data_IF_461656795626
#
_entry.id   IF_461656795626
#
_cell.length_a   1.000
_cell.length_b   1.000
_cell.length_c   1.000
_cell.angle_alpha   90.00
_cell.angle_beta   90.00
_cell.angle_gamma   90.00
#
_symmetry.space_group_name_H-M   'P 1'
#
loop_
_entity.id
_entity.type
_entity.pdbx_description
1 polymer ?
#
# COMPACT_ATOMS: atom_id res chain seq x y z
N UNK A 1 -25.04 -41.91 -69.13
CA UNK A 1 -25.58 -41.14 -69.99
C UNK A 1 -25.40 -39.39 -69.52
N UNK A 2 -26.20 -38.45 -71.06
CA UNK A 2 -25.12 -37.69 -71.85
C UNK A 2 -25.20 -36.14 -70.60
N UNK A 3 -24.06 -35.78 -70.26
CA UNK A 3 -23.59 -34.33 -70.48
C UNK A 3 -24.84 -33.49 -70.53
N UNK A 4 -24.80 -31.76 -70.43
CA UNK A 4 -23.34 -30.84 -69.89
C UNK A 4 -23.27 -29.66 -68.83
N UNK A 5 -22.06 -28.84 -68.45
CA UNK A 5 -21.44 -27.70 -68.64
C UNK A 5 -22.57 -26.64 -68.28
N UNK A 6 -21.85 -25.82 -67.33
CA UNK A 6 -21.99 -24.48 -66.87
C UNK A 6 -22.40 -23.77 -65.82
N UNK A 7 -21.39 -22.28 -65.32
CA UNK A 7 -21.70 -21.49 -64.64
C UNK A 7 -20.26 -20.93 -64.39
N UNK A 8 -21.11 -19.88 -64.64
CA UNK A 8 -19.85 -18.39 -64.91
C UNK A 8 -18.85 -17.88 -63.72
N UNK A 9 -18.13 -17.48 -63.78
CA UNK A 9 -17.16 -16.50 -62.71
C UNK A 9 -17.86 -15.18 -62.49
N UNK A 10 -18.16 -14.77 -61.34
CA UNK A 10 -18.90 -13.89 -60.77
C UNK A 10 -17.65 -12.97 -60.13
N UNK A 11 -16.65 -12.25 -59.92
CA UNK A 11 -15.44 -11.31 -59.52
C UNK A 11 -16.50 -10.05 -58.81
N UNK A 12 -17.00 -10.84 -57.49
CA UNK A 12 -16.85 -9.22 -56.66
C UNK A 12 -15.62 -8.95 -55.98
N UNK A 13 -15.20 -7.43 -57.18
CA UNK A 13 -14.71 -6.01 -56.54
C UNK A 13 -14.41 -5.81 -55.15
N UNK A 14 -13.54 -6.29 -54.19
CA UNK A 14 -13.39 -5.76 -53.21
C UNK A 14 -12.41 -4.43 -53.22
N UNK A 15 -13.52 -3.12 -52.62
CA UNK A 15 -13.17 -1.86 -52.75
C UNK A 15 -12.57 -1.96 -51.36
N UNK A 16 -11.11 -2.11 -51.17
CA UNK A 16 -9.78 -1.82 -49.61
C UNK A 16 -10.31 -0.28 -49.70
N UNK A 17 -10.95 -0.05 -48.74
CA UNK A 17 -10.83 1.38 -48.27
C UNK A 17 -9.67 1.20 -47.37
N UNK A 18 -8.36 1.59 -47.62
CA UNK A 18 -7.34 1.84 -46.41
C UNK A 18 -7.60 3.01 -45.24
N UNK A 19 -8.31 2.55 -44.19
CA UNK A 19 -7.91 3.55 -42.99
C UNK A 19 -6.32 3.48 -42.77
N UNK A 20 -5.98 4.54 -43.10
CA UNK A 20 -4.97 4.75 -41.86
C UNK A 20 -5.71 5.05 -40.69
N UNK A 21 -4.78 4.40 -39.89
CA UNK A 21 -5.15 4.49 -38.54
C UNK A 21 -3.90 5.80 -37.91
N UNK A 22 -3.96 7.12 -37.64
CA UNK A 22 -2.62 7.30 -37.63
C UNK A 22 -2.47 7.24 -36.40
N UNK A 23 -1.31 6.49 -35.97
CA UNK A 23 -0.54 6.29 -35.22
C UNK A 23 -0.20 7.52 -34.25
N UNK A 24 -0.84 7.85 -33.18
CA UNK A 24 -0.91 8.25 -32.19
C UNK A 24 0.80 8.53 -31.77
N UNK A 25 1.26 10.24 -31.47
CA UNK A 25 2.72 9.62 -31.27
C UNK A 25 2.91 9.40 -29.67
N UNK A 26 3.93 8.53 -29.62
CA UNK A 26 3.77 7.77 -28.21
C UNK A 26 3.53 9.10 -27.15
N UNK A 27 2.72 9.12 -26.19
CA UNK A 27 2.60 10.19 -25.33
C UNK A 27 4.03 10.10 -24.40
N UNK A 28 4.46 10.79 -23.81
CA UNK A 28 5.84 11.10 -23.15
C UNK A 28 5.89 10.35 -22.32
N UNK A 29 6.16 9.37 -21.62
CA UNK A 29 6.29 8.72 -20.35
C UNK A 29 6.21 9.09 -19.17
N UNK A 30 4.98 8.60 -18.21
CA UNK A 30 4.36 9.48 -17.29
C UNK A 30 5.64 9.90 -16.22
N UNK A 31 5.91 11.06 -15.32
CA UNK A 31 7.14 11.49 -14.52
C UNK A 31 6.60 10.51 -13.15
N UNK A 32 8.06 10.67 -12.81
CA UNK A 32 8.52 9.60 -11.73
C UNK A 32 9.11 10.59 -10.52
N UNK A 33 9.11 10.15 -9.36
CA UNK A 33 9.92 10.48 -8.49
C UNK A 33 11.20 10.47 -8.61
N UNK A 34 12.15 11.44 -8.05
CA UNK A 34 13.72 11.40 -7.96
C UNK A 34 14.24 10.47 -7.01
N UNK A 35 14.75 9.51 -7.94
CA UNK A 35 15.79 8.68 -6.64
C UNK A 35 17.29 9.54 -6.79
N UNK A 36 17.37 9.71 -5.79
CA UNK A 36 18.44 10.09 -5.45
C UNK A 36 19.75 9.19 -3.97
N UNK A 37 20.85 9.67 -4.69
CA UNK A 37 21.87 8.58 -3.62
C UNK A 37 21.65 8.88 -2.16
N UNK A 38 21.91 10.36 -2.02
CA UNK A 38 21.89 10.92 -0.78
C UNK A 38 20.76 11.79 -0.92
N UNK A 39 20.14 11.87 0.54
CA UNK A 39 19.19 13.00 0.79
C UNK A 39 19.62 14.33 1.78
N UNK A 40 19.87 15.60 1.69
CA UNK A 40 20.02 16.63 2.36
C UNK A 40 19.01 16.84 3.06
N UNK A 41 18.99 17.14 4.14
CA UNK A 41 17.74 17.67 5.05
C UNK A 41 17.44 19.08 4.42
N UNK A 42 16.72 19.44 3.88
CA UNK A 42 16.72 20.83 3.44
C UNK A 42 16.73 21.82 4.71
N UNK A 43 16.70 22.82 4.53
CA UNK A 43 16.95 24.19 5.73
C UNK A 43 15.38 23.59 6.22
N UNK A 44 15.34 23.82 7.70
CA UNK A 44 14.09 23.65 8.39
C UNK A 44 13.17 24.93 7.34
N UNK A 45 12.26 24.61 7.24
CA UNK A 45 10.77 25.01 6.74
C UNK A 45 10.22 25.48 8.10
N UNK A 46 9.73 26.74 8.12
CA UNK A 46 9.08 27.49 9.32
C UNK A 46 8.44 26.24 10.49
N UNK A 47 8.78 26.12 11.80
CA UNK A 47 8.38 25.08 12.35
C UNK A 47 7.19 24.29 11.92
N UNK A 48 7.18 23.36 11.45
CA UNK A 48 5.89 22.00 10.80
C UNK A 48 5.20 21.88 11.81
N UNK A 49 4.20 22.66 12.53
CA UNK A 49 3.26 22.40 13.94
C UNK A 49 2.21 21.75 13.28
N UNK A 50 1.98 20.57 14.00
CA UNK A 50 0.32 19.36 13.99
C UNK A 50 -0.48 20.05 13.11
N UNK A 51 -0.45 21.04 14.12
CA UNK A 51 -1.69 22.56 13.82
C UNK A 51 -1.57 23.13 12.01
N UNK A 52 -0.58 23.12 10.99
CA UNK A 52 -0.52 23.49 9.85
C UNK A 52 -1.08 22.72 9.06
N UNK A 53 -1.04 20.84 9.87
CA UNK A 53 -1.13 19.53 8.48
C UNK A 53 -2.43 19.33 8.46
N UNK A 54 -3.00 20.27 7.62
CA UNK A 54 -4.81 20.64 6.91
C UNK A 54 -5.26 19.31 6.26
N UNK A 55 -4.09 19.51 5.06
CA UNK A 55 -4.59 18.27 4.01
C UNK A 55 -4.17 17.15 3.96
N UNK A 56 -3.90 16.21 3.12
CA UNK A 56 -3.47 14.53 3.37
C UNK A 56 -2.96 13.92 1.95
N UNK A 57 -2.33 13.02 2.28
CA UNK A 57 -1.39 12.70 1.59
C UNK A 57 -2.04 10.84 1.36
N UNK A 58 -2.89 10.15 0.25
CA UNK A 58 -2.88 8.63 -0.03
C UNK A 58 -1.55 8.23 -0.65
N UNK A 59 -0.97 7.41 -0.02
CA UNK A 59 -0.30 6.46 -0.92
C UNK A 59 -1.29 5.11 -1.09
N UNK A 60 -0.74 4.39 -2.20
CA UNK A 60 -1.27 3.22 -2.64
C UNK A 60 -0.63 2.73 -3.74
N UNK A 61 -1.22 1.79 -4.11
CA UNK A 61 -0.94 0.52 -5.29
C UNK A 61 -1.88 -0.04 -5.87
N UNK A 62 -1.47 -0.53 -7.33
CA UNK A 62 -2.54 -0.98 -8.24
C UNK A 62 -2.10 -2.57 -8.66
N UNK A 63 -2.92 -3.49 -8.65
CA UNK A 63 -2.74 -4.59 -9.64
C UNK A 63 -2.76 -4.63 -10.33
N UNK A 64 -2.78 -3.56 -11.38
CA UNK A 64 -2.75 -3.63 -12.82
C UNK A 64 -1.34 -3.27 -13.37
N UNK A 65 -0.95 -2.48 -12.03
CA UNK A 65 0.60 -1.60 -12.57
C UNK A 65 1.68 -2.00 -11.62
N UNK A 66 1.27 -2.92 -10.34
CA UNK A 66 2.02 -3.74 -8.81
C UNK A 66 3.43 -2.08 -9.10
N UNK A 67 2.88 -0.79 -8.62
CA UNK A 67 3.48 0.40 -8.74
C UNK A 67 3.50 1.09 -7.40
N UNK A 68 3.82 2.35 -7.54
CA UNK A 68 3.13 3.26 -6.62
C UNK A 68 2.78 4.53 -7.42
N UNK A 69 1.27 5.09 -6.50
CA UNK A 69 0.63 6.34 -6.77
C UNK A 69 0.63 6.73 -5.41
N UNK A 70 0.26 8.34 -5.73
CA UNK A 70 0.07 9.46 -5.46
C UNK A 70 -0.94 9.92 -4.96
N UNK A 71 -2.14 9.83 -4.25
CA UNK A 71 -3.16 11.21 -4.07
C UNK A 71 -3.47 12.09 -3.11
N UNK A 72 -3.42 13.55 -3.55
CA UNK A 72 -3.73 14.39 -2.44
C UNK A 72 -5.46 14.74 -2.06
N UNK A 73 -5.60 14.72 -0.93
CA UNK A 73 -7.19 15.47 -0.64
C UNK A 73 -6.47 17.12 0.37
N UNK A 74 -7.36 17.79 0.01
CA UNK A 74 -7.55 19.30 0.96
C UNK A 74 -8.31 18.91 2.05
N UNK A 75 -9.12 18.08 2.13
CA UNK A 75 -10.16 18.07 3.61
C UNK A 75 -10.56 16.67 4.03
N UNK A 76 -9.48 15.60 3.22
CA UNK A 76 -9.59 14.22 4.06
C UNK A 76 -11.02 13.43 2.97
N UNK A 77 -11.55 13.76 2.21
CA UNK A 77 -12.81 13.50 1.78
C UNK A 77 -12.43 12.84 0.35
N UNK A 78 -12.18 13.68 -0.23
CA UNK A 78 -12.01 13.88 -1.84
C UNK A 78 -10.48 13.99 -2.06
N UNK A 79 -10.11 13.16 -2.51
CA UNK A 79 -8.80 12.52 -3.04
C UNK A 79 -8.28 12.81 -4.48
N UNK A 80 -7.48 13.65 -5.08
CA UNK A 80 -7.13 13.12 -6.52
C UNK A 80 -5.76 12.88 -6.76
N UNK A 81 -5.45 12.13 -7.80
CA UNK A 81 -4.08 11.40 -7.98
C UNK A 81 -3.30 12.68 -8.38
N UNK A 82 -1.98 12.69 -7.94
CA UNK A 82 -1.00 13.54 -8.60
C UNK A 82 -0.45 13.14 -9.71
N UNK A 83 -0.47 12.57 -10.33
CA UNK A 83 0.18 11.91 -11.72
C UNK A 83 -1.36 11.30 -12.76
N UNK A 84 -2.32 11.90 -12.71
CA UNK A 84 -3.54 11.40 -13.25
C UNK A 84 -3.69 9.65 -13.26
N UNK A 85 -2.93 8.88 -12.64
CA UNK A 85 -3.71 7.18 -12.04
C UNK A 85 -2.22 6.53 -13.10
N UNK A 86 -1.45 7.93 -13.27
CA UNK A 86 -0.02 6.98 -13.72
C UNK A 86 0.81 6.90 -12.25
N UNK A 87 1.83 5.37 -12.41
CA UNK A 87 2.69 5.29 -11.74
C UNK A 87 3.49 6.80 -11.17
N UNK A 88 3.69 6.98 -9.84
CA UNK A 88 4.92 7.78 -9.38
C UNK A 88 5.93 7.34 -9.30
N UNK A 89 6.08 5.82 -8.85
CA UNK A 89 7.09 5.20 -8.66
C UNK A 89 6.87 4.05 -9.73
N UNK A 90 7.38 3.78 -10.46
CA UNK A 90 6.95 2.16 -11.24
C UNK A 90 7.75 0.85 -10.95
N UNK A 91 6.61 -0.29 -10.23
CA UNK A 91 7.45 -1.18 -9.41
C UNK A 91 8.87 -1.98 -9.83
N UNK A 92 8.62 -1.86 -11.25
CA UNK A 92 9.62 -3.15 -12.76
C UNK A 92 10.78 -2.70 -12.20
N UNK A 93 10.99 -0.81 -12.15
CA UNK A 93 11.92 -0.16 -12.24
C UNK A 93 13.00 -0.92 -10.96
N UNK A 94 12.44 -0.67 -9.42
CA UNK A 94 12.82 -0.59 -8.25
C UNK A 94 12.67 -1.92 -7.49
N UNK A 95 12.12 -2.88 -7.87
CA UNK A 95 11.68 -4.25 -7.28
C UNK A 95 12.33 -5.48 -7.90
N UNK A 96 12.76 -6.27 -6.82
CA UNK A 96 13.30 -7.27 -7.68
C UNK A 96 12.59 -8.31 -7.55
N UNK A 97 11.02 -8.49 -7.77
CA UNK A 97 10.11 -9.10 -8.38
C UNK A 97 9.08 -8.31 -9.27
N UNK A 98 10.07 -7.19 -9.89
CA UNK A 98 9.25 -6.50 -10.61
C UNK A 98 8.19 -5.66 -10.33
N UNK A 99 7.63 -5.97 -8.77
CA UNK A 99 6.59 -4.83 -8.23
C UNK A 99 6.07 -4.73 -6.95
N UNK A 100 5.87 -3.86 -6.45
CA UNK A 100 5.60 -3.50 -5.71
C UNK A 100 3.93 -3.45 -5.09
N UNK A 101 4.22 -3.30 -3.85
CA UNK A 101 2.26 -3.68 -3.22
C UNK A 101 2.41 -3.36 -1.45
N UNK A 102 1.05 -2.57 -0.90
CA UNK A 102 1.26 -2.36 0.55
C UNK A 102 2.00 -1.39 0.65
N UNK A 103 1.87 0.19 -0.04
CA UNK A 103 2.67 1.27 0.55
C UNK A 103 2.01 1.82 1.93
N UNK A 104 3.36 2.30 2.83
CA UNK A 104 2.57 2.76 3.81
C UNK A 104 3.73 3.58 4.42
N UNK A 105 3.47 5.19 4.60
CA UNK A 105 4.19 6.21 4.81
C UNK A 105 3.75 7.12 6.12
N UNK A 106 4.96 7.34 6.70
CA UNK A 106 4.64 8.30 7.76
C UNK A 106 5.46 9.35 7.97
N UNK A 107 5.52 10.45 8.61
CA UNK A 107 6.62 11.67 9.31
C UNK A 107 6.56 11.34 10.22
N UNK A 108 8.10 11.17 10.59
CA UNK A 108 9.51 11.28 11.66
C UNK A 108 9.52 12.33 12.14
N UNK A 109 9.89 12.43 13.49
CA UNK A 109 9.97 13.64 14.17
C UNK A 109 11.46 14.51 13.60
N UNK A 110 11.98 13.94 12.59
CA UNK A 110 13.34 14.47 11.98
C UNK A 110 12.41 15.31 10.63
N UNK A 111 11.34 15.20 10.78
CA UNK A 111 10.71 15.62 9.56
C UNK A 111 11.05 15.32 7.96
N UNK A 112 11.73 13.70 8.22
CA UNK A 112 11.48 12.81 6.80
C UNK A 112 10.32 12.27 6.70
N UNK A 113 10.05 12.14 5.49
CA UNK A 113 8.74 11.20 5.15
C UNK A 113 9.87 9.73 4.65
N UNK A 114 9.15 8.62 5.38
CA UNK A 114 9.60 7.25 5.23
C UNK A 114 8.47 6.66 4.73
N UNK A 115 8.74 5.54 3.64
CA UNK A 115 7.76 5.00 3.25
C UNK A 115 8.46 3.28 2.72
N UNK A 116 7.30 2.47 3.26
CA UNK A 116 7.93 1.35 3.11
C UNK A 116 6.86 0.32 2.42
N UNK A 117 7.47 -0.54 2.02
CA UNK A 117 6.23 -1.43 0.61
C UNK A 117 7.04 -2.93 0.46
N UNK A 118 5.98 -3.47 0.36
CA UNK A 118 6.21 -4.99 -0.32
C UNK A 118 6.70 -5.36 -1.37
N UNK A 119 8.11 -5.91 -1.71
CA UNK A 119 8.89 -6.10 -3.05
C UNK A 119 7.93 -7.41 -3.68
N UNK A 120 6.80 -7.14 -4.43
CA UNK A 120 6.01 -8.61 -4.87
C UNK A 120 5.37 -8.20 -5.94
N UNK A 121 5.22 -8.96 -7.25
CA UNK A 121 4.20 -8.95 -8.43
C UNK A 121 3.59 -10.52 -8.16
N UNK A 122 2.35 -10.06 -8.71
CA UNK A 122 1.84 -11.20 -8.34
C UNK A 122 1.08 -11.58 -9.44
N UNK A 123 1.67 -10.88 -10.35
CA UNK A 123 1.07 -11.29 -12.13
C UNK A 123 1.85 -11.47 -13.08
N UNK A 124 3.60 -11.42 -12.18
CA UNK A 124 5.07 -11.56 -13.09
C UNK A 124 4.76 -12.81 -14.27
N UNK A 125 4.25 -14.04 -13.72
CA UNK A 125 4.49 -15.14 -14.73
C UNK A 125 3.48 -14.42 -16.26
N UNK A 126 2.08 -14.29 -15.82
CA UNK A 126 1.23 -13.93 -17.02
C UNK A 126 1.78 -12.64 -17.97
N UNK A 127 3.01 -12.09 -17.10
CA UNK A 127 3.01 -11.02 -17.58
C UNK A 127 4.21 -11.11 -18.31
N UNK A 128 5.15 -12.31 -18.34
CA UNK A 128 6.37 -13.14 -19.11
C UNK A 128 7.50 -12.29 -18.26
N UNK A 129 7.63 -11.84 -17.42
CA UNK A 129 8.48 -11.51 -16.39
C UNK A 129 9.43 -12.33 -15.43
N UNK A 130 8.38 -13.52 -15.21
CA UNK A 130 9.27 -14.53 -14.90
C UNK A 130 8.60 -15.57 -15.12
N UNK A 131 9.28 -16.97 -15.31
CA UNK A 131 8.55 -18.54 -15.90
C UNK A 131 7.87 -19.25 -14.81
N UNK A 132 7.63 -18.77 -13.63
CA UNK A 132 7.22 -19.27 -12.44
C UNK A 132 5.93 -18.10 -11.54
N UNK A 133 4.95 -19.05 -11.06
CA UNK A 133 4.26 -17.94 -10.68
C UNK A 133 4.84 -17.10 -8.98
N UNK A 134 5.87 -17.78 -8.19
CA UNK A 134 6.67 -16.80 -7.29
C UNK A 134 8.24 -17.05 -7.61
N UNK A 135 9.01 -16.43 -6.72
CA UNK A 135 10.57 -16.47 -6.88
C UNK A 135 10.94 -17.57 -6.13
N UNK A 136 10.13 -18.21 -5.45
CA UNK A 136 10.44 -19.48 -4.84
C UNK A 136 9.27 -20.55 -4.72
N UNK A 137 9.73 -21.95 -4.60
CA UNK A 137 8.78 -22.94 -5.01
C UNK A 137 7.95 -22.78 -3.96
N UNK A 138 6.51 -22.67 -4.35
CA UNK A 138 4.91 -22.60 -4.22
C UNK A 138 5.11 -23.21 -2.79
N UNK A 139 5.23 -24.74 -3.07
CA UNK A 139 5.06 -26.40 -2.14
C UNK A 139 6.37 -25.50 -0.59
N UNK A 140 6.43 -24.87 -0.87
CA UNK A 140 7.67 -24.83 0.34
C UNK A 140 7.44 -23.22 1.08
N UNK A 141 7.00 -22.12 0.24
CA UNK A 141 6.70 -20.53 0.94
C UNK A 141 5.82 -20.47 0.66
N UNK A 142 4.44 -21.10 -0.06
CA UNK A 142 2.89 -20.40 -0.35
C UNK A 142 2.98 -19.62 -1.40
N UNK A 143 1.79 -19.13 -1.16
CA UNK A 143 1.29 -17.97 -2.12
C UNK A 143 2.31 -16.50 -1.84
N UNK A 144 2.35 -15.53 -2.98
CA UNK A 144 3.00 -14.43 -2.64
C UNK A 144 4.20 -14.28 -1.77
N UNK A 145 4.92 -15.26 -1.81
CA UNK A 145 6.17 -15.43 -1.27
C UNK A 145 6.97 -14.24 -1.69
N UNK A 146 7.49 -13.52 -1.13
CA UNK A 146 9.04 -12.48 -1.32
C UNK A 146 10.14 -12.49 0.30
N UNK A 147 10.90 -11.80 -0.02
CA UNK A 147 12.39 -11.94 0.79
C UNK A 147 12.34 -10.32 1.49
N UNK A 148 11.81 -9.26 0.30
CA UNK A 148 12.59 -8.11 0.30
C UNK A 148 11.41 -7.09 0.94
N UNK A 149 11.57 -6.16 1.38
CA UNK A 149 10.92 -4.87 1.47
C UNK A 149 11.45 -3.62 0.48
N UNK A 150 10.88 -2.44 0.58
CA UNK A 150 11.56 -1.57 -0.40
C UNK A 150 11.32 -0.30 0.94
N UNK A 151 12.42 0.41 1.10
CA UNK A 151 12.75 1.52 1.73
C UNK A 151 12.69 2.81 1.35
N UNK A 152 12.17 3.57 1.34
CA UNK A 152 12.42 4.88 0.81
C UNK A 152 12.68 6.37 2.31
N UNK A 153 12.87 7.12 1.89
CA UNK A 153 12.99 8.41 2.94
C UNK A 153 13.22 9.83 1.96
N UNK A 154 12.56 10.41 2.39
CA UNK A 154 12.29 11.99 1.68
C UNK A 154 12.05 12.98 2.71
N UNK A 155 12.66 14.52 2.33
CA UNK A 155 12.30 15.66 3.21
C UNK A 155 11.10 15.99 2.31
N UNK A 156 10.91 16.04 1.12
CA UNK A 156 9.98 17.13 -0.05
C UNK A 156 9.24 16.51 -0.97
N UNK A 157 8.82 14.77 -0.38
CA UNK A 157 8.17 13.80 -0.94
C UNK A 157 8.22 14.02 -2.27
N UNK A 158 9.42 14.38 -3.32
CA UNK A 158 9.68 14.33 -4.50
C UNK A 158 11.11 13.80 -4.76
N UNK A 159 12.18 13.42 -4.28
CA UNK A 159 13.20 13.30 -3.57
C UNK A 159 13.52 12.06 -2.65
N UNK A 160 13.86 10.76 -3.29
CA UNK A 160 13.80 9.93 -2.47
C UNK A 160 15.43 9.18 -2.66
N UNK A 161 15.82 8.71 -1.49
CA UNK A 161 16.17 7.44 -1.21
C UNK A 161 15.90 6.07 -1.32
N UNK A 162 16.11 5.26 -2.13
CA UNK A 162 15.83 3.71 -2.40
C UNK A 162 16.41 3.14 -1.46
N UNK A 163 16.05 1.82 -0.77
CA UNK A 163 16.95 0.96 -0.50
C UNK A 163 16.22 -0.38 -0.68
N UNK A 164 16.34 -1.46 -0.89
CA UNK A 164 15.78 -3.10 -0.47
C UNK A 164 16.48 -3.71 0.56
N UNK A 165 15.54 -4.22 1.88
CA UNK A 165 15.76 -5.08 2.70
C UNK A 165 15.72 -6.21 2.77
N UNK A 166 15.96 -6.61 2.41
CA UNK A 166 16.02 -8.51 1.68
C UNK A 166 16.26 -9.43 3.07
N UNK A 167 15.05 -9.69 4.23
CA UNK A 167 15.26 -10.32 5.41
C UNK A 167 15.82 -11.62 5.57
N UNK A 168 15.47 -12.54 4.49
CA UNK A 168 16.49 -13.65 4.74
C UNK A 168 17.81 -13.82 4.96
N UNK A 169 18.89 -12.21 4.06
CA UNK A 169 19.63 -12.55 4.22
C UNK A 169 20.18 -11.63 5.16
N UNK A 170 19.72 -10.76 6.25
CA UNK A 170 20.00 -10.06 7.18
C UNK A 170 20.23 -10.54 8.66
N UNK A 171 19.19 -11.37 8.94
CA UNK A 171 19.81 -12.12 10.01
C UNK A 171 19.21 -14.01 10.00
N UNK A 172 19.73 -14.06 11.19
CA UNK A 172 20.21 -16.18 11.06
C UNK A 172 18.34 -16.41 10.94
N UNK A 173 17.83 -15.57 12.20
CA UNK A 173 16.06 -16.40 12.36
C UNK A 173 15.12 -16.13 11.10
N UNK A 174 15.42 -15.10 10.27
CA UNK A 174 14.42 -14.97 9.16
C UNK A 174 14.87 -15.61 8.10
N UNK A 175 16.17 -16.33 8.13
CA UNK A 175 16.69 -17.59 6.56
C UNK A 175 15.72 -18.02 5.97
N UNK A 176 14.62 -19.16 6.82
CA UNK A 176 13.51 -19.26 6.29
C UNK A 176 11.82 -18.35 5.75
N UNK A 177 12.04 -17.24 5.72
CA UNK A 177 11.12 -16.29 5.85
C UNK A 177 10.40 -16.61 4.43
N UNK A 178 9.04 -16.76 4.82
CA UNK A 178 8.32 -17.08 3.49
C UNK A 178 7.69 -15.91 2.80
N UNK A 179 7.70 -14.91 3.70
CA UNK A 179 7.46 -13.29 2.93
C UNK A 179 7.96 -12.40 3.80
N UNK A 180 7.89 -11.11 3.72
CA UNK A 180 7.84 -9.79 4.22
C UNK A 180 6.59 -8.66 3.38
N UNK A 181 5.83 -9.17 3.80
CA UNK A 181 4.45 -8.10 3.34
C UNK A 181 4.04 -6.86 3.91
N UNK A 182 3.36 -5.99 3.60
CA UNK A 182 2.90 -5.03 3.95
C UNK A 182 3.74 -4.09 5.62
N UNK A 183 4.86 -3.81 4.81
CA UNK A 183 5.53 -3.40 5.57
C UNK A 183 5.02 -1.79 6.29
N UNK A 184 4.95 -1.26 7.88
CA UNK A 184 4.44 -0.30 8.69
C UNK A 184 5.50 0.35 9.46
N UNK A 185 5.27 1.45 10.05
CA UNK A 185 6.21 2.16 10.63
C UNK A 185 5.71 3.22 11.84
N UNK A 186 6.12 3.08 12.73
CA UNK A 186 6.04 3.96 14.02
C UNK A 186 7.37 4.50 14.19
N UNK A 187 7.55 5.61 15.33
CA UNK A 187 8.48 5.91 16.00
C UNK A 187 8.16 5.93 17.75
N UNK A 188 9.38 4.87 17.66
CA UNK A 188 9.73 4.64 19.39
C UNK A 188 10.55 5.82 19.45
N UNK A 189 10.00 6.87 20.68
CA UNK A 189 10.68 7.75 21.63
C UNK A 189 11.76 7.36 22.38
N UNK A 190 11.21 6.08 23.27
CA UNK A 190 12.03 6.04 24.02
C UNK A 190 13.74 5.13 23.41
N UNK A 191 13.62 4.28 22.00
CA UNK A 191 14.36 3.84 21.42
C UNK A 191 15.51 4.84 19.92
N UNK A 192 14.22 5.98 20.03
CA UNK A 192 14.54 7.29 19.18
C UNK A 192 14.99 6.47 17.84
N UNK A 193 13.75 5.67 17.35
CA UNK A 193 14.43 4.66 16.41
C UNK A 193 13.08 4.98 15.34
N UNK A 194 12.77 4.33 14.61
CA UNK A 194 11.62 3.68 13.74
C UNK A 194 10.97 2.59 13.65
N UNK A 195 10.34 1.91 14.43
CA UNK A 195 9.63 0.48 14.30
C UNK A 195 9.01 0.35 13.07
N UNK A 196 9.60 -0.89 12.00
CA UNK A 196 9.01 -1.20 10.72
C UNK A 196 8.22 -2.41 11.82
N UNK A 197 7.65 -2.76 11.51
CA UNK A 197 6.69 -3.99 11.53
C UNK A 197 5.54 -4.56 10.38
N UNK A 198 5.84 -5.71 10.19
CA UNK A 198 4.99 -6.41 8.86
C UNK A 198 4.80 -7.66 9.35
N UNK A 199 3.81 -8.32 8.00
CA UNK A 199 3.48 -9.76 7.99
C UNK A 199 4.65 -10.45 7.53
N UNK A 200 4.60 -11.27 8.05
CA UNK A 200 5.76 -12.80 7.69
C UNK A 200 4.92 -14.39 8.40
N UNK A 201 5.99 -15.44 7.50
CA UNK A 201 5.52 -16.43 8.07
C UNK A 201 6.85 -17.47 7.90
N UNK A 202 7.42 -18.51 8.66
CA UNK A 202 8.12 -19.64 8.68
C UNK A 202 7.89 -20.79 7.09
N UNK A 203 8.80 -20.49 6.47
CA UNK A 203 8.24 -21.33 5.03
C UNK A 203 6.82 -21.15 4.58
N UNK A 204 6.23 -22.16 4.68
CA UNK A 204 4.24 -22.35 4.39
C UNK A 204 3.66 -21.93 5.88
N UNK A 205 4.10 -22.32 6.81
CA UNK A 205 3.33 -21.83 8.29
C UNK A 205 2.41 -20.70 8.05
N UNK A 206 1.73 -20.55 9.49
CA UNK A 206 0.91 -19.62 9.66
C UNK A 206 1.31 -17.79 9.66
N UNK A 207 0.82 -17.31 9.03
CA UNK A 207 0.98 -16.16 8.74
C UNK A 207 1.19 -15.28 10.47
N UNK A 208 2.25 -14.28 10.26
CA UNK A 208 2.08 -13.99 12.18
C UNK A 208 2.75 -12.25 11.84
N UNK A 209 2.25 -11.25 12.31
CA UNK A 209 2.95 -10.18 12.52
C UNK A 209 4.01 -10.05 13.68
N UNK A 210 5.64 -9.48 13.29
CA UNK A 210 6.59 -9.30 13.76
C UNK A 210 6.70 -7.61 13.61
N UNK A 211 8.13 -7.14 14.74
CA UNK A 211 8.38 -6.03 14.44
C UNK A 211 9.93 -6.15 14.84
N UNK A 212 10.58 -5.21 13.94
CA UNK A 212 12.51 -4.61 13.99
C UNK A 212 12.62 -3.40 13.97
N UNK A 213 13.74 -3.05 14.13
CA UNK A 213 14.30 -1.24 14.54
C UNK A 213 15.05 -1.03 13.14
N UNK A 214 14.58 0.12 12.19
CA UNK A 214 15.23 0.89 11.75
C UNK A 214 16.50 1.39 11.50
N UNK A 215 17.61 1.69 10.89
CA UNK A 215 19.08 2.44 10.79
C UNK A 215 18.18 3.62 10.72
N UNK A 216 18.93 5.08 11.08
CA UNK A 216 18.59 6.43 10.79
C UNK A 216 18.61 6.70 9.25
N UNK A 217 19.69 6.03 8.40
CA UNK A 217 19.09 6.57 7.16
C UNK A 217 18.14 5.93 6.14
N UNK A 218 17.49 4.75 7.38
CA UNK A 218 16.47 3.81 6.69
C UNK A 218 16.48 3.10 5.20
N UNK A 219 17.74 2.22 5.40
CA UNK A 219 18.43 2.12 4.32
C UNK A 219 18.25 0.32 4.88
N UNK A 220 18.11 0.27 6.17
CA UNK A 220 17.91 -1.64 6.88
C UNK A 220 17.24 -1.64 7.71
N UNK A 221 17.39 -2.72 8.04
CA UNK A 221 17.16 -2.80 9.87
C UNK A 221 17.90 -3.37 10.51
N UNK A 222 18.18 -2.89 11.85
CA UNK A 222 19.53 -2.63 12.56
C UNK A 222 18.99 -3.98 14.49
N UNK A 223 17.95 -4.78 14.15
CA UNK A 223 17.71 -5.56 15.14
C UNK A 223 16.98 -6.85 14.87
N UNK A 224 17.08 -8.32 15.03
CA UNK A 224 15.96 -8.98 14.90
C UNK A 224 14.99 -8.87 14.50
N UNK A 225 13.96 -9.36 13.89
CA UNK A 225 12.16 -9.12 14.07
C UNK A 225 12.06 -10.36 15.53
N UNK A 226 10.75 -10.01 15.83
CA UNK A 226 10.70 -10.50 17.52
C UNK A 226 8.98 -10.24 17.16
N UNK A 227 8.14 -11.33 17.76
CA UNK A 227 6.63 -11.41 17.50
C UNK A 227 5.63 -10.12 18.25
N UNK A 228 4.92 -9.41 16.93
CA UNK A 228 4.48 -8.52 17.66
C UNK A 228 3.11 -8.57 18.35
N UNK A 229 2.29 -9.43 18.10
CA UNK A 229 1.47 -10.08 18.29
C UNK A 229 0.85 -11.41 18.33
N UNK A 230 0.32 -12.28 19.25
CA UNK A 230 -0.34 -13.28 19.40
C UNK A 230 -1.90 -13.40 19.73
N UNK A 231 -2.69 -14.31 18.33
CA UNK A 231 -3.66 -14.25 18.35
C UNK A 231 -4.23 -15.50 19.36
N UNK A 232 -5.02 -15.16 19.92
CA UNK A 232 -5.23 -16.39 21.11
C UNK A 232 -6.10 -17.51 20.81
N UNK A 233 -6.44 -17.54 19.28
CA UNK A 233 -6.52 -18.75 18.54
C UNK A 233 -5.87 -19.39 18.30
N UNK A 234 -5.02 -20.72 18.54
CA UNK A 234 -3.97 -21.40 17.90
C UNK A 234 -4.38 -21.32 16.17
N UNK A 235 -3.68 -21.16 15.47
CA UNK A 235 -3.32 -21.40 13.63
C UNK A 235 -4.23 -20.14 13.21
N UNK A 236 -4.52 -19.28 13.89
CA UNK A 236 -5.40 -18.14 12.86
C UNK A 236 -4.24 -17.51 12.85
N UNK A 237 -3.80 -16.82 10.87
CA UNK A 237 -3.07 -15.73 10.41
C UNK A 237 -3.71 -14.82 11.02
N UNK A 238 -2.57 -13.73 11.14
CA UNK A 238 -2.83 -12.14 11.44
C UNK A 238 -1.72 -11.54 10.59
N UNK A 239 -2.23 -10.56 9.43
CA UNK A 239 -1.47 -9.62 8.59
C UNK A 239 -1.91 -8.16 8.60
N UNK A 240 -1.31 -7.81 8.19
CA UNK A 240 -1.99 -6.16 7.86
C UNK A 240 -1.72 -5.06 9.01
N UNK A 241 -0.98 -5.27 9.86
CA UNK A 241 -1.51 -4.69 11.12
C UNK A 241 -0.62 -3.08 11.06
N UNK A 242 -1.71 -2.33 11.78
CA UNK A 242 -1.76 -0.54 11.59
C UNK A 242 -1.36 -0.36 13.06
N UNK A 243 -0.32 0.65 13.20
CA UNK A 243 -0.11 1.28 14.98
C UNK A 243 -0.72 2.35 15.25
N UNK A 244 -1.73 3.19 15.63
CA UNK A 244 -1.94 4.27 15.84
C UNK A 244 -1.63 4.22 17.46
N UNK A 245 -0.67 5.93 17.90
CA UNK A 245 -0.54 6.08 19.31
C UNK A 245 -2.22 7.19 19.67
N UNK A 246 -3.20 6.28 20.58
CA UNK A 246 -3.95 7.44 20.38
C UNK A 246 -4.36 7.80 22.63
N UNK A 247 -3.93 8.96 22.43
CA UNK A 247 -3.85 9.09 24.15
C UNK A 247 -2.63 8.78 24.35
N UNK A 248 -2.66 7.46 25.42
CA UNK A 248 -1.66 6.74 26.35
C UNK A 248 -1.62 5.47 25.75
N UNK A 249 -2.21 4.97 24.89
CA UNK A 249 -2.04 3.57 24.48
C UNK A 249 -1.77 3.70 23.02
N UNK A 250 -1.66 2.45 22.71
CA UNK A 250 -1.30 2.13 21.21
C UNK A 250 -2.24 1.29 20.80
N UNK A 251 -3.05 1.45 19.78
CA UNK A 251 -4.20 0.64 19.06
C UNK A 251 -3.56 -0.03 17.88
N UNK A 252 -3.43 -1.45 17.54
CA UNK A 252 -3.09 -2.05 16.30
C UNK A 252 -4.76 -2.46 15.78
N UNK A 253 -4.54 -2.57 14.76
CA UNK A 253 -5.65 -2.44 13.60
C UNK A 253 -5.22 -3.74 12.90
N UNK A 254 -5.97 -4.86 12.57
CA UNK A 254 -4.84 -5.73 11.77
C UNK A 254 -6.29 -6.86 10.71
N UNK A 255 -5.92 -7.52 10.30
CA UNK A 255 -6.80 -8.70 9.62
C UNK A 255 -6.71 -9.50 10.23
N UNK A 256 -7.56 -10.25 10.49
CA UNK A 256 -7.15 -12.23 11.20
C UNK A 256 -8.23 -12.79 10.30
N UNK A 257 -7.57 -14.08 10.04
CA UNK A 257 -8.30 -15.18 8.85
C UNK A 257 -9.22 -15.84 9.67
N UNK A 258 -10.16 -15.10 10.73
CA UNK A 258 -10.97 -16.00 11.83
C UNK A 258 -12.37 -15.34 10.90
N UNK A 259 -13.69 -15.94 11.68
CA UNK A 259 -14.99 -15.25 11.97
C UNK A 259 -15.24 -14.46 13.03
N UNK A 260 -16.68 -13.23 12.31
CA UNK A 260 -17.37 -13.29 11.53
C UNK A 260 -16.58 -12.43 9.91
N UNK A 261 -15.57 -11.93 10.66
CA UNK A 261 -14.91 -11.36 9.75
C UNK A 261 -12.99 -10.73 9.40
N UNK A 262 -12.77 -9.86 8.74
CA UNK A 262 -10.99 -10.06 8.89
C UNK A 262 -10.95 -8.83 9.99
N UNK A 263 -11.25 -7.91 10.11
CA UNK A 263 -10.63 -6.56 10.63
C UNK A 263 -11.05 -6.71 11.97
N UNK A 264 -9.93 -6.32 12.55
CA UNK A 264 -9.98 -6.29 14.40
C UNK A 264 -9.49 -5.50 14.90
N UNK A 265 -9.25 -4.92 15.47
CA UNK A 265 -8.36 -4.02 16.83
C UNK A 265 -7.96 -5.27 18.16
N UNK A 266 -6.40 -4.44 18.55
CA UNK A 266 -6.10 -4.73 19.98
C UNK A 266 -5.37 -3.56 20.81
N UNK A 267 -5.29 -3.37 22.15
CA UNK A 267 -4.91 -2.21 22.26
C UNK A 267 -3.90 -3.13 23.92
N UNK A 268 -2.87 -1.76 23.59
CA UNK A 268 -1.54 -2.17 24.59
C UNK A 268 -1.55 -0.84 24.92
N UNK A 269 -0.53 -0.87 25.93
CA UNK A 269 0.18 0.78 26.83
C UNK A 269 1.41 1.06 26.09
N UNK A 270 2.37 -0.64 25.52
CA UNK A 270 3.71 -0.10 24.51
C UNK A 270 3.51 -0.58 23.10
N UNK A 271 3.97 -0.24 22.26
CA UNK A 271 3.59 -0.38 21.07
C UNK A 271 3.94 -1.20 20.30
N UNK A 272 5.23 -2.04 21.01
CA UNK A 272 6.15 -3.57 20.46
C UNK A 272 6.14 -4.90 20.99
N UNK A 273 4.20 -4.89 21.76
CA UNK A 273 3.36 -5.81 22.52
C UNK A 273 2.51 -5.93 23.37
N UNK A 274 2.29 -7.02 23.89
CA UNK A 274 0.93 -6.86 25.42
C UNK A 274 -0.04 -6.38 24.21
N UNK A 275 -0.16 -6.42 23.07
CA UNK A 275 -1.63 -6.59 22.47
C UNK A 275 -2.99 -7.05 23.34
N UNK A 276 -4.01 -6.60 24.02
CA UNK A 276 -5.48 -7.19 24.48
C UNK A 276 -5.92 -7.14 23.39
N UNK A 277 -6.53 -8.24 22.95
CA UNK A 277 -7.54 -8.63 21.67
C UNK A 277 -8.94 -8.80 22.19
N UNK A 278 -9.33 -8.09 21.03
CA UNK A 278 -10.41 -7.63 20.88
C UNK A 278 -11.27 -8.64 19.94
N UNK A 279 -12.52 -10.01 19.98
CA UNK A 279 -12.80 -10.76 19.32
C UNK A 279 -14.06 -9.96 18.25
N UNK A 280 -14.32 -8.26 18.51
CA UNK A 280 -15.52 -7.74 17.60
C UNK A 280 -14.96 -7.50 16.16
N UNK A 281 -15.59 -7.85 15.28
CA UNK A 281 -15.17 -7.14 14.37
C UNK A 281 -15.59 -5.61 13.85
N UNK A 282 -14.58 -4.67 13.12
CA UNK A 282 -14.86 -3.37 13.26
C UNK A 282 -15.17 -2.78 12.61
N UNK A 283 -15.63 -3.26 10.97
CA UNK A 283 -15.81 -3.49 9.28
C UNK A 283 -17.56 -3.57 9.07
N UNK A 284 -18.20 -2.91 8.46
CA UNK A 284 -19.57 -3.42 8.40
C UNK A 284 -19.44 -4.24 6.71
N UNK A 285 -18.20 -4.46 6.50
CA UNK A 285 -18.22 -5.58 4.99
C UNK A 285 -18.91 -6.88 5.61
N UNK A 286 -19.23 -7.50 4.37
CA UNK A 286 -19.85 -9.22 4.07
C UNK A 286 -18.80 -9.73 3.41
N UNK A 287 -17.83 -9.24 2.68
CA UNK A 287 -16.44 -9.54 1.89
C UNK A 287 -15.28 -9.49 2.17
N UNK A 288 -14.09 -10.41 1.25
CA UNK A 288 -12.86 -10.15 2.08
C UNK A 288 -12.45 -8.46 2.06
N UNK A 289 -12.38 -8.35 3.51
CA UNK A 289 -11.41 -6.93 3.46
C UNK A 289 -9.56 -7.62 4.02
N UNK A 290 -9.15 -6.62 3.78
CA UNK A 290 -7.52 -6.42 4.68
C UNK A 290 -7.20 -5.00 4.51
N UNK A 291 -5.84 -4.79 5.33
CA UNK A 291 -4.95 -3.56 4.97
C UNK A 291 -6.36 -1.98 5.52
N UNK A 292 -6.51 -2.18 6.97
CA UNK A 292 -6.31 -1.14 7.74
C UNK A 292 -5.66 0.15 7.85
N UNK A 293 -5.72 1.05 7.56
CA UNK A 293 -5.05 2.06 8.35
C UNK A 293 -5.95 3.16 8.62
N UNK A 294 -5.50 3.87 9.78
CA UNK A 294 -6.71 4.85 10.34
C UNK A 294 -5.72 6.17 10.56
N UNK A 295 -6.57 7.01 10.31
CA UNK A 295 -5.65 8.56 10.66
C UNK A 295 -7.02 9.46 11.18
N UNK A 296 -6.45 10.48 11.64
CA UNK A 296 -7.45 11.75 12.18
C UNK A 296 -7.77 12.39 11.42
N UNK A 297 -8.74 13.40 11.50
CA UNK A 297 -9.56 14.27 10.84
C UNK A 297 -8.76 15.48 11.45
N UNK A 298 -8.18 17.01 11.10
CA UNK A 298 -7.82 17.76 11.13
C UNK A 298 -8.72 18.65 11.73
N UNK A 299 -9.00 18.74 13.05
CA UNK A 299 -9.24 19.71 13.49
C UNK A 299 -10.15 19.02 14.47
N UNK A 300 -10.39 17.53 14.37
CA UNK A 300 -11.34 16.78 15.25
C UNK A 300 -11.26 15.45 15.90
N UNK A 301 -12.31 15.31 16.56
CA UNK A 301 -11.60 14.05 17.36
C UNK A 301 -11.99 12.77 16.86
N UNK A 302 -12.51 13.00 15.65
CA UNK A 302 -12.68 12.16 14.31
C UNK A 302 -11.40 11.08 13.80
N UNK A 303 -11.31 9.83 14.03
CA UNK A 303 -10.77 8.94 13.17
C UNK A 303 -11.80 8.26 12.48
N UNK A 304 -10.68 7.97 11.07
CA UNK A 304 -11.19 7.55 9.89
C UNK A 304 -10.64 6.11 9.65
N UNK A 305 -10.93 4.97 9.42
CA UNK A 305 -10.37 3.88 9.29
C UNK A 305 -10.77 3.34 7.76
N UNK A 306 -9.74 3.71 7.48
CA UNK A 306 -9.53 3.05 5.80
C UNK A 306 -9.79 1.79 5.51
N UNK A 307 -10.08 0.63 4.47
CA UNK A 307 -9.27 -0.27 4.19
C UNK A 307 -10.00 -1.29 2.62
N UNK A 308 -9.17 -2.19 2.40
CA UNK A 308 -9.15 -2.54 1.04
C UNK A 308 -10.50 -3.63 1.17
N UNK A 309 -11.50 -3.56 0.27
CA UNK A 309 -12.68 -4.40 0.04
C UNK A 309 -12.34 -5.09 -1.35
N UNK A 310 -11.20 -5.91 -1.12
CA UNK A 310 -10.81 -6.61 -2.58
C UNK A 310 -11.67 -7.75 -2.88
N UNK A 311 -12.31 -8.35 -1.90
CA UNK A 311 -13.99 -9.05 -2.42
C UNK A 311 -14.86 -8.46 -3.03
N UNK A 312 -15.27 -7.11 -2.98
CA UNK A 312 -15.94 -6.44 -3.40
C UNK A 312 -16.17 -6.64 -5.59
N UNK A 313 -17.09 -6.59 -5.79
CA UNK A 313 -17.46 -7.13 -7.44
C UNK A 313 -18.14 -5.21 -7.72
N UNK A 314 -18.46 -5.43 -9.06
CA UNK A 314 -17.48 -6.07 -10.60
C UNK A 314 -16.01 -6.23 -10.13
N UNK A 315 -15.58 -4.83 -9.00
CA UNK A 315 -14.29 -4.49 -9.16
C UNK A 315 -14.37 -4.19 -7.28
N UNK A 316 -12.40 -4.06 -6.99
CA UNK A 316 -12.37 -3.80 -5.88
C UNK A 316 -12.71 -2.06 -5.29
N UNK A 317 -12.53 -1.74 -4.01
CA UNK A 317 -12.38 -0.61 -3.78
C UNK A 317 -11.83 -0.59 -2.70
N UNK A 318 -12.05 0.96 -1.60
CA UNK A 318 -11.63 1.06 -0.24
C UNK A 318 -12.80 1.55 0.38
N UNK A 319 -13.21 0.83 1.37
CA UNK A 319 -14.07 1.12 2.49
C UNK A 319 -13.97 2.26 3.81
N UNK A 320 -14.77 2.86 4.10
CA UNK A 320 -14.12 3.69 5.33
C UNK A 320 -15.35 3.88 5.86
N UNK A 321 -14.80 4.27 7.56
CA UNK A 321 -15.44 3.91 8.75
C UNK A 321 -15.15 5.34 9.50
N UNK A 322 -16.03 5.43 10.47
CA UNK A 322 -15.44 6.99 11.15
C UNK A 322 -15.76 6.38 12.59
N UNK A 323 -14.66 6.80 13.74
CA UNK A 323 -15.34 6.28 14.91
C UNK A 323 -14.54 7.62 15.72
N UNK A 324 -15.03 8.00 16.76
CA UNK A 324 -14.27 8.62 18.06
C UNK A 324 -14.28 8.21 19.56
N UNK A 325 -14.68 6.98 19.77
CA UNK A 325 -13.71 6.24 20.63
C UNK A 325 -13.58 4.68 20.57
N UNK A 326 -13.68 4.29 19.25
CA UNK A 326 -13.03 3.20 18.89
C UNK A 326 -13.94 1.94 18.80
N UNK A 327 -14.75 2.40 19.84
CA UNK A 327 -15.92 1.05 20.11
C UNK A 327 -17.09 1.26 18.52
N UNK A 328 -17.40 2.18 18.49
CA UNK A 328 -18.37 2.27 17.21
C UNK A 328 -17.66 3.10 16.10
N UNK A 329 -17.77 2.27 15.24
CA UNK A 329 -17.20 2.24 13.79
C UNK A 329 -18.63 2.68 12.99
N UNK A 330 -19.11 3.76 12.85
CA UNK A 330 -19.84 4.31 11.74
C UNK A 330 -19.16 3.97 10.46
N UNK A 331 -19.70 3.34 9.46
CA UNK A 331 -20.18 3.46 8.16
C UNK A 331 -20.13 4.46 7.35
N UNK A 332 -19.28 4.98 6.70
CA UNK A 332 -19.10 5.96 5.92
C UNK A 332 -19.18 5.64 3.82
N UNK A 333 -19.67 4.36 3.52
CA UNK A 333 -18.94 3.92 2.79
C UNK A 333 -17.69 3.54 1.92
N UNK A 334 -17.86 3.43 0.33
CA UNK A 334 -16.76 3.14 -0.53
C UNK A 334 -16.47 4.66 -1.23
N UNK A 335 -15.29 4.70 -1.72
CA UNK A 335 -14.70 5.77 -2.85
C UNK A 335 -16.02 5.84 -4.17
N UNK A 336 -16.84 6.95 -3.87
CA UNK A 336 -17.44 7.08 -5.11
C UNK A 336 -19.30 6.29 -5.20
N UNK A 337 -18.90 5.57 -4.37
CA UNK A 337 -20.27 5.11 -4.11
C UNK A 337 -21.89 5.90 -3.58
N UNK A 338 -23.10 4.99 -4.23
CA UNK A 338 -23.53 6.34 -3.35
C UNK A 338 -24.34 6.51 -2.40
N UNK A 339 -24.23 7.85 -1.86
CA UNK A 339 -24.03 8.13 -0.62
C UNK A 339 -22.61 8.29 0.29
N UNK A 340 -21.71 8.09 0.04
CA UNK A 340 -20.54 8.33 0.49
C UNK A 340 -20.00 9.42 0.47
N UNK A 341 -19.51 9.96 1.51
CA UNK A 341 -19.10 11.66 1.35
C UNK A 341 -17.50 11.17 0.45
N UNK A 342 -16.87 9.70 0.63
CA UNK A 342 -15.42 9.78 0.25
C UNK A 342 -15.29 9.78 -1.73
N UNK A 343 -14.72 10.52 -2.18
CA UNK A 343 -14.37 10.52 -3.50
C UNK A 343 -12.88 10.25 -3.74
N UNK A 344 -12.51 9.28 -5.21
CA UNK A 344 -11.81 9.31 -5.72
C UNK A 344 -11.82 10.48 -6.97
N UNK A 345 -11.10 11.17 -7.62
CA UNK A 345 -11.58 11.89 -8.88
C UNK A 345 -10.79 11.16 -10.21
N UNK A 346 -9.81 10.94 -10.51
CA UNK A 346 -9.02 10.94 -11.41
C UNK A 346 -7.92 9.80 -11.85
N UNK A 347 -8.50 9.09 -10.79
CA UNK A 347 -7.99 7.33 -10.24
C UNK A 347 -9.38 6.23 -10.04
N UNK A 348 -8.41 4.98 -10.25
CA UNK A 348 -9.60 3.83 -9.69
C UNK A 348 -8.86 2.45 -9.11
N UNK A 349 -9.47 2.12 -8.52
CA UNK A 349 -9.48 0.68 -8.28
C UNK A 349 -7.73 1.11 -7.00
N UNK A 350 -7.88 1.62 -6.51
CA UNK A 350 -6.66 1.78 -5.18
C UNK A 350 -7.08 0.12 -4.55
N UNK A 351 -5.50 -0.13 -3.93
CA UNK A 351 -5.23 -1.48 -3.15
C UNK A 351 -4.85 -0.97 -1.76
N UNK A 352 -4.35 -1.50 -1.05
CA UNK A 352 -3.38 -1.51 0.18
C UNK A 352 -2.89 -0.06 0.39
N UNK A 353 -3.33 1.16 1.24
CA UNK A 353 -2.33 1.92 1.22
C UNK A 353 -2.43 2.64 2.74
N UNK A 354 -1.68 3.98 2.69
CA UNK A 354 -1.74 4.62 3.79
C UNK A 354 -1.90 6.05 3.45
N UNK A 355 -2.42 6.67 4.61
CA UNK A 355 -3.25 8.27 4.92
C UNK A 355 -2.21 8.78 5.78
N UNK A 356 -1.61 10.12 5.17
CA UNK A 356 -1.00 10.72 6.35
C UNK A 356 -1.59 12.20 6.53
N UNK A 357 -1.61 13.00 7.31
CA UNK A 357 -2.04 14.44 7.56
C UNK A 357 -0.31 14.94 7.23
N UNK A 358 -0.55 16.05 5.80
CA UNK A 358 0.17 17.25 5.58
C UNK A 358 0.02 18.02 5.15
N UNK A 359 0.95 19.39 5.07
CA UNK A 359 0.60 20.41 4.66
C UNK A 359 -0.15 20.75 3.00
N UNK A 360 -0.56 21.97 2.76
CA UNK A 360 -0.89 22.48 1.82
C UNK A 360 0.03 22.88 1.15
N UNK A 361 1.13 23.07 1.29
CA UNK A 361 2.32 23.24 0.86
C UNK A 361 3.37 22.11 0.34
N UNK A 362 3.36 21.31 0.89
CA UNK A 362 3.54 19.82 0.14
C UNK A 362 2.40 19.09 -0.45
N UNK A 363 1.05 19.54 -0.45
CA UNK A 363 0.29 18.91 -0.99
C UNK A 363 0.41 19.70 -2.91
N UNK A 364 0.63 20.60 -2.59
CA UNK A 364 1.05 21.99 -3.99
C UNK A 364 2.69 21.29 -4.49
N UNK A 365 3.47 21.29 -3.27
CA UNK A 365 4.73 21.28 -4.20
C UNK A 365 4.47 19.69 -5.03
N UNK A 366 4.14 18.41 -4.48
CA UNK A 366 3.67 17.17 -5.27
C UNK A 366 2.67 17.62 -6.55
N UNK A 367 1.47 17.89 -6.76
CA UNK A 367 0.74 18.41 -7.86
C UNK A 367 1.57 19.32 -8.52
N UNK A 368 2.12 20.36 -8.57
CA UNK A 368 3.49 20.96 -8.97
C UNK A 368 4.48 20.04 -10.04
N UNK A 369 5.12 19.38 -8.57
CA UNK A 369 6.10 18.13 -9.66
C UNK A 369 5.33 17.39 -10.61
N UNK A 370 4.18 16.74 -10.10
CA UNK A 370 3.83 16.03 -11.50
C UNK A 370 2.99 16.45 -12.77
N UNK A 371 2.69 18.09 -11.86
CA UNK A 371 1.72 18.54 -13.27
C UNK A 371 2.93 18.67 -14.48
N UNK A 372 2.07 18.27 -15.73
CA UNK A 372 3.02 18.55 -17.22
C UNK A 372 3.03 19.84 -17.37
#
# INVERSE_FOLDING_TARGET
MRWPSGMRYLGFGLLLGSATMAIAAPATPPRQLDIVKRIAKAKPEAKDEASARTSYLLVYFKDETHSLHFATSADGYSFTDVNDGAPVLNGRDVAEQKGIRDPYIMRGPDNAFYLAMTDLHIFARREGLRDTDWQRPTDSYGWGNNRSMIFMKSYDLTHWTLASVTIDQLFKSTANAGTAWAPEMIYDPDKRKIMVYFSTRNGKETDHMVYAYADDAFTTLTSEPRDLFTYPKPGIGTIDGDITKVGDRYRLFYVAHDKPGHLRQATSSRMDGGYVFDPAKIDPETVGTEAPNLWRRHGTDTYVLMYDVFGAKPVNNMGFSETEDFVHFRDIGHFNAPGSPMKATNFTQPKHGAVIPITPAEAERLKTFFRK
#
